data_IF_963774928085
#
_entry.id   IF_963774928085
#
_cell.length_a   1.000
_cell.length_b   1.000
_cell.length_c   1.000
_cell.angle_alpha   90.00
_cell.angle_beta   90.00
_cell.angle_gamma   90.00
#
_symmetry.space_group_name_H-M   'P 1'
#
loop_
_entity.id
_entity.type
_entity.pdbx_description
1 polymer ?
#
# COMPACT_ATOMS: atom_id res chain seq x y z
N UNK A 1 -19.34 -17.42 49.47
CA UNK A 1 -18.17 -17.13 48.57
C UNK A 1 -18.74 -17.20 47.36
N UNK A 2 -18.72 -15.81 46.45
CA UNK A 2 -19.19 -15.31 45.38
C UNK A 2 -18.06 -15.77 44.45
N UNK A 3 -18.03 -15.98 43.71
CA UNK A 3 -16.81 -16.53 42.62
C UNK A 3 -17.26 -15.43 41.56
N UNK A 4 -15.94 -14.67 41.36
CA UNK A 4 -16.21 -13.35 40.11
C UNK A 4 -16.02 -13.84 39.49
N UNK A 5 -16.75 -13.86 37.81
CA UNK A 5 -16.32 -14.02 36.72
C UNK A 5 -14.93 -13.79 36.35
N UNK A 6 -14.34 -14.44 35.91
CA UNK A 6 -13.00 -13.50 34.96
C UNK A 6 -13.29 -12.63 33.86
N UNK A 7 -13.39 -11.79 34.06
CA UNK A 7 -13.50 -10.48 33.39
C UNK A 7 -12.67 -10.89 32.12
N UNK A 8 -12.90 -11.55 30.86
CA UNK A 8 -11.94 -11.56 29.43
C UNK A 8 -11.13 -10.74 29.54
N UNK A 9 -10.34 -10.44 29.11
CA UNK A 9 -9.71 -8.81 28.52
C UNK A 9 -10.55 -8.48 27.26
N UNK A 10 -10.67 -6.89 27.37
CA UNK A 10 -11.80 -6.55 26.30
C UNK A 10 -10.69 -6.89 24.84
N UNK A 11 -11.83 -6.90 24.03
CA UNK A 11 -11.24 -6.91 22.67
C UNK A 11 -10.65 -5.44 21.96
N UNK A 12 -9.71 -6.19 21.68
CA UNK A 12 -8.45 -5.42 21.00
C UNK A 12 -9.18 -4.32 20.34
N UNK A 13 -8.49 -2.72 20.31
CA UNK A 13 -9.86 -1.63 19.57
C UNK A 13 -9.02 -1.47 17.90
N UNK A 14 -9.48 -1.24 16.85
CA UNK A 14 -9.23 -1.25 15.64
C UNK A 14 -7.97 -1.17 15.50
N UNK A 15 -7.24 -0.04 15.51
CA UNK A 15 -6.03 0.44 15.85
C UNK A 15 -5.15 -0.63 16.22
N UNK A 16 -5.35 -1.19 17.58
CA UNK A 16 -4.62 -2.83 17.98
C UNK A 16 -4.61 -3.54 17.16
N UNK A 17 -5.50 -3.87 16.17
CA UNK A 17 -5.59 -4.60 15.43
C UNK A 17 -4.57 -4.28 13.97
N UNK A 18 -4.58 -3.16 13.66
CA UNK A 18 -4.76 -2.67 12.33
C UNK A 18 -2.89 -2.86 12.87
N UNK A 19 -2.01 -2.28 14.05
CA UNK A 19 -0.58 -2.28 14.51
C UNK A 19 0.05 -3.76 14.66
N UNK A 20 -0.96 -4.81 15.30
CA UNK A 20 -0.55 -6.13 15.27
C UNK A 20 -0.29 -6.59 13.55
N UNK A 21 -1.31 -6.33 13.11
CA UNK A 21 -1.19 -6.75 11.96
C UNK A 21 -0.13 -6.54 10.87
N UNK A 22 0.21 -5.15 11.24
CA UNK A 22 1.36 -4.54 10.49
C UNK A 22 2.83 -4.92 11.23
N UNK A 23 2.79 -5.23 12.59
CA UNK A 23 4.00 -6.06 12.71
C UNK A 23 4.32 -7.47 11.93
N UNK A 24 3.10 -7.99 12.03
CA UNK A 24 3.25 -9.02 11.08
C UNK A 24 3.71 -9.09 9.76
N UNK A 25 3.25 -8.19 9.15
CA UNK A 25 4.03 -7.69 8.25
C UNK A 25 5.37 -8.06 7.74
N UNK A 26 5.59 -7.02 8.88
CA UNK A 26 6.89 -6.75 8.84
C UNK A 26 8.29 -7.79 8.87
N UNK A 27 7.28 -9.22 9.80
CA UNK A 27 7.97 -10.60 10.09
C UNK A 27 8.17 -10.92 8.30
N UNK A 28 6.61 -10.93 8.09
CA UNK A 28 7.22 -12.26 6.88
C UNK A 28 7.53 -11.26 6.02
N UNK A 29 7.58 -10.23 5.52
CA UNK A 29 8.83 -9.40 4.69
C UNK A 29 10.21 -9.86 4.97
N UNK A 30 10.30 -9.60 6.06
CA UNK A 30 12.14 -9.92 6.51
C UNK A 30 11.99 -11.60 5.97
N UNK A 31 11.58 -12.54 6.50
CA UNK A 31 11.99 -13.56 6.30
C UNK A 31 11.45 -14.09 4.77
N UNK A 32 10.49 -13.63 4.43
CA UNK A 32 10.49 -13.75 2.13
C UNK A 32 11.94 -13.04 2.24
N UNK A 33 12.40 -12.02 2.11
CA UNK A 33 13.87 -11.57 1.90
C UNK A 33 14.68 -12.78 2.02
N UNK A 34 14.68 -13.08 3.10
CA UNK A 34 16.11 -13.78 3.55
C UNK A 34 15.94 -15.47 3.19
N UNK A 35 14.76 -15.67 2.74
CA UNK A 35 14.58 -17.37 2.22
C UNK A 35 14.04 -17.39 1.25
N UNK A 36 13.19 -16.41 0.48
CA UNK A 36 12.36 -16.42 -0.33
C UNK A 36 10.92 -17.12 -0.29
N UNK A 37 9.99 -16.76 -0.86
CA UNK A 37 8.11 -16.75 -0.36
C UNK A 37 7.95 -18.41 -0.35
N UNK A 38 8.90 -18.66 -0.87
CA UNK A 38 8.34 -20.61 -1.31
C UNK A 38 8.91 -21.06 0.11
N UNK A 39 10.15 -20.90 0.42
CA UNK A 39 10.90 -21.49 1.73
C UNK A 39 10.28 -21.26 3.12
N UNK A 40 9.69 -20.04 2.91
CA UNK A 40 8.50 -19.71 4.12
C UNK A 40 7.39 -20.05 4.66
N UNK A 41 7.48 -20.69 5.92
CA UNK A 41 6.05 -21.25 6.21
C UNK A 41 5.12 -20.16 7.18
N UNK A 42 3.82 -20.25 7.34
CA UNK A 42 3.30 -19.71 8.48
C UNK A 42 3.95 -19.84 9.85
N UNK A 43 4.15 -21.02 9.88
CA UNK A 43 4.75 -21.23 11.39
C UNK A 43 6.19 -20.18 11.81
N UNK A 44 6.77 -20.41 10.66
CA UNK A 44 7.81 -19.30 10.57
C UNK A 44 7.83 -18.01 11.25
N UNK A 45 6.91 -17.43 10.27
CA UNK A 45 6.19 -16.22 10.29
C UNK A 45 5.49 -16.01 11.86
N UNK A 46 4.54 -17.05 12.57
CA UNK A 46 3.81 -17.17 13.10
C UNK A 46 5.01 -17.10 14.95
N UNK A 47 5.85 -17.68 14.17
CA UNK A 47 6.98 -17.77 15.48
C UNK A 47 7.79 -16.54 15.41
N UNK A 48 8.43 -16.03 14.64
CA UNK A 48 9.19 -14.69 14.26
C UNK A 48 7.99 -13.34 14.96
N UNK A 49 7.18 -13.77 15.03
CA UNK A 49 5.96 -12.90 15.48
C UNK A 49 5.47 -12.85 16.64
N UNK A 50 6.25 -13.80 17.62
CA UNK A 50 5.83 -14.27 18.99
C UNK A 50 4.45 -14.35 18.73
N UNK A 51 3.56 -14.98 17.98
CA UNK A 51 2.67 -15.18 17.83
C UNK A 51 2.05 -17.34 17.49
N UNK A 52 0.43 -17.45 17.76
CA UNK A 52 0.21 -18.77 17.79
C UNK A 52 -0.14 -18.73 16.19
N UNK A 53 0.51 -19.97 15.26
CA UNK A 53 -0.31 -20.13 14.03
C UNK A 53 -1.80 -20.07 13.63
N UNK A 54 -2.44 -19.81 14.53
CA UNK A 54 -4.10 -20.34 14.86
C UNK A 54 -4.25 -18.32 15.02
N UNK A 55 -3.37 -17.64 15.57
CA UNK A 55 -3.49 -16.35 15.58
C UNK A 55 -3.09 -15.67 14.26
N UNK A 56 -2.24 -16.51 13.18
CA UNK A 56 -1.95 -15.73 11.87
C UNK A 56 -2.91 -15.69 10.98
N UNK A 57 -3.52 -17.52 11.17
CA UNK A 57 -4.47 -18.34 10.13
C UNK A 57 -5.57 -16.55 10.26
N UNK A 58 -6.16 -16.45 11.58
CA UNK A 58 -7.31 -15.54 12.22
C UNK A 58 -7.13 -14.03 11.32
N UNK A 59 -6.12 -13.51 10.93
CA UNK A 59 -5.78 -12.21 10.74
C UNK A 59 -5.16 -12.10 9.43
N UNK A 60 -4.56 -13.75 8.46
CA UNK A 60 -4.10 -13.64 7.36
C UNK A 60 -4.44 -15.01 6.75
N UNK A 61 -5.39 -14.78 5.21
CA UNK A 61 -6.14 -16.07 4.89
C UNK A 61 -4.53 -16.99 4.15
N UNK A 62 -3.27 -15.91 4.06
CA UNK A 62 -2.15 -16.87 3.18
C UNK A 62 -1.01 -16.23 3.64
N UNK A 63 -0.06 -16.82 3.92
CA UNK A 63 1.22 -16.29 4.36
C UNK A 63 1.89 -15.40 3.11
N UNK A 64 1.11 -15.26 2.47
CA UNK A 64 1.18 -14.17 1.16
C UNK A 64 0.40 -12.47 1.70
N UNK A 65 -0.33 -12.96 1.89
CA UNK A 65 -1.67 -12.03 2.36
C UNK A 65 -0.93 -11.28 3.74
N UNK A 66 -0.11 -11.93 4.28
CA UNK A 66 0.63 -10.54 5.60
C UNK A 66 1.85 -9.60 4.54
N UNK A 67 2.00 -9.61 3.48
CA UNK A 67 2.11 -8.44 2.84
C UNK A 67 1.36 -7.34 2.89
N UNK A 68 -0.05 -7.84 2.85
CA UNK A 68 -1.25 -6.47 2.63
C UNK A 68 -0.99 -5.24 3.84
N UNK A 69 -0.46 -5.42 4.48
CA UNK A 69 -0.48 -4.19 5.52
C UNK A 69 0.48 -3.50 5.57
N UNK A 70 1.87 -3.80 4.91
CA UNK A 70 2.78 -2.89 4.32
C UNK A 70 2.42 -2.27 3.25
N UNK A 71 2.09 -3.05 2.32
CA UNK A 71 1.19 -2.67 0.63
C UNK A 71 0.47 -1.18 1.04
N UNK A 72 -0.41 -1.98 1.99
CA UNK A 72 -1.63 -0.39 2.08
C UNK A 72 -1.19 0.61 2.96
N UNK A 73 -0.16 0.63 3.52
CA UNK A 73 0.18 2.11 3.92
C UNK A 73 0.63 2.75 3.10
N UNK A 74 1.30 2.45 1.28
CA UNK A 74 1.38 2.92 0.49
C UNK A 74 0.46 3.77 -0.17
N UNK A 75 -0.72 2.78 -0.65
CA UNK A 75 -2.06 3.35 -1.09
C UNK A 75 -3.16 4.62 -0.36
N UNK A 76 -2.59 4.23 1.45
CA UNK A 76 -3.26 5.35 2.38
C UNK A 76 -2.22 6.62 2.57
N UNK A 77 -1.37 6.57 2.17
CA UNK A 77 -0.46 7.84 1.63
C UNK A 77 -0.96 8.64 0.73
N UNK A 78 -1.48 8.02 -0.56
CA UNK A 78 -1.93 8.40 -1.85
C UNK A 78 -2.89 9.15 -1.59
N UNK A 79 -3.89 8.05 -0.73
CA UNK A 79 -5.23 8.80 -0.61
C UNK A 79 -5.29 9.67 0.35
N UNK A 80 -4.16 9.74 1.03
CA UNK A 80 -4.10 11.44 1.99
C UNK A 80 -4.47 12.34 0.90
N UNK A 81 -3.28 12.14 -0.03
CA UNK A 81 -3.00 13.60 -0.69
C UNK A 81 -4.12 13.44 -1.53
N UNK A 82 -4.77 12.80 -2.31
CA UNK A 82 -6.02 12.76 -2.80
C UNK A 82 -7.03 13.95 -1.85
N UNK A 83 -7.37 13.41 -0.76
CA UNK A 83 -8.19 13.94 0.39
C UNK A 83 -7.79 15.51 0.46
N UNK A 84 -7.04 15.91 0.77
CA UNK A 84 -6.61 16.78 0.88
C UNK A 84 -5.66 17.97 -0.30
N UNK A 85 -5.85 17.37 -1.16
CA UNK A 85 -5.86 18.25 -2.32
C UNK A 85 -7.05 19.67 -2.59
N UNK A 86 -6.30 20.74 -2.05
CA UNK A 86 -6.75 21.75 -2.33
C UNK A 86 -7.84 22.32 -3.85
N UNK A 87 -9.02 22.70 -3.62
CA UNK A 87 -9.68 22.95 -5.34
C UNK A 87 -8.69 23.60 -5.82
N UNK A 88 -7.84 24.50 -5.86
CA UNK A 88 -7.47 25.79 -6.80
C UNK A 88 -6.05 25.20 -7.13
N UNK A 89 -5.59 24.44 -6.71
CA UNK A 89 -4.55 23.58 -6.99
C UNK A 89 -4.79 22.38 -8.40
N UNK A 90 -3.81 22.39 -9.39
CA UNK A 90 -4.06 20.88 -10.14
C UNK A 90 -3.33 19.93 -9.38
N UNK A 91 -3.64 18.44 -9.69
CA UNK A 91 -3.68 17.40 -8.92
C UNK A 91 -2.10 17.03 -8.88
N UNK A 92 -1.26 17.39 -9.83
CA UNK A 92 -0.13 16.79 -10.43
C UNK A 92 0.88 18.66 -9.36
N UNK A 93 0.33 19.51 -9.27
CA UNK A 93 1.26 20.65 -8.44
C UNK A 93 0.72 19.78 -6.66
N UNK A 94 0.00 19.54 -6.35
CA UNK A 94 -0.67 19.52 -5.13
C UNK A 94 0.39 17.91 -4.87
N UNK A 95 0.55 16.77 -5.49
CA UNK A 95 1.22 15.67 -5.44
C UNK A 95 2.56 16.04 -5.47
N UNK A 96 3.47 16.98 -6.26
CA UNK A 96 4.65 17.16 -6.27
C UNK A 96 5.01 17.88 -4.83
N UNK A 97 3.95 18.76 -3.99
CA UNK A 97 4.07 19.02 -2.40
C UNK A 97 4.00 18.56 -1.47
N UNK A 98 2.78 17.74 -1.45
CA UNK A 98 2.31 17.35 -0.15
C UNK A 98 2.45 15.34 -0.59
N UNK A 99 2.91 14.86 -1.66
CA UNK A 99 2.99 13.72 -2.23
C UNK A 99 4.46 12.95 -1.62
N UNK A 100 4.75 12.37 -0.26
CA UNK A 100 5.71 11.54 0.01
C UNK A 100 4.62 10.45 0.28
N UNK A 101 6.19 9.50 -0.90
CA UNK A 101 5.48 7.75 -0.31
C UNK A 101 5.87 7.02 1.01
N UNK A 102 6.00 7.70 1.92
CA UNK A 102 6.82 7.32 2.62
C UNK A 102 5.89 7.60 4.14
N UNK A 103 6.05 6.24 5.03
CA UNK A 103 5.49 6.45 6.28
C UNK A 103 6.71 6.30 6.96
N UNK A 104 6.45 7.36 8.03
CA UNK A 104 7.34 7.57 9.38
C UNK A 104 8.53 6.93 9.55
N UNK A 105 8.91 6.38 8.81
CA UNK A 105 10.82 6.52 8.70
C UNK A 105 11.29 5.82 7.59
N UNK A 106 12.75 5.35 6.93
CA UNK A 106 12.89 4.67 5.56
C UNK A 106 12.90 3.54 5.59
N UNK A 107 13.16 2.55 6.89
CA UNK A 107 13.17 1.41 7.04
C UNK A 107 11.65 0.59 6.17
N UNK A 108 10.33 1.37 6.51
CA UNK A 108 9.38 0.80 6.30
C UNK A 108 9.13 1.04 4.62
N UNK A 109 10.06 2.07 3.84
CA UNK A 109 10.25 2.35 2.94
C UNK A 109 10.82 1.36 2.19
N UNK A 110 11.74 0.86 2.70
CA UNK A 110 12.48 -0.35 2.01
C UNK A 110 11.78 -1.14 2.07
N UNK A 111 11.18 -2.06 3.20
CA UNK A 111 9.70 -2.81 3.40
C UNK A 111 8.62 -3.03 2.27
N UNK A 112 8.50 -2.16 2.06
CA UNK A 112 7.53 -1.90 0.86
C UNK A 112 8.11 -2.25 -0.13
N UNK A 113 8.99 -1.25 -0.81
CA UNK A 113 9.85 -1.68 -2.12
C UNK A 113 10.24 -3.04 -2.17
N UNK A 114 10.82 -3.44 -1.44
CA UNK A 114 11.12 -5.21 -1.08
C UNK A 114 10.11 -6.18 -1.36
N UNK A 115 8.84 -5.43 -0.99
CA UNK A 115 7.34 -6.25 -0.89
C UNK A 115 7.84 -6.56 -2.84
N UNK A 116 7.25 -5.30 -2.96
CA UNK A 116 7.00 -4.78 -4.53
C UNK A 116 7.88 -5.44 -5.81
N UNK A 117 9.62 -5.50 -5.59
CA UNK A 117 10.76 -6.74 -5.65
C UNK A 117 9.85 -7.81 -6.03
N UNK A 118 9.95 -8.31 -5.30
CA UNK A 118 9.20 -9.74 -4.70
C UNK A 118 8.37 -10.37 -5.81
N UNK A 119 7.20 -9.18 -6.22
CA UNK A 119 6.04 -9.18 -6.94
C UNK A 119 6.97 -9.81 -8.26
N UNK A 120 7.55 -9.34 -8.89
CA UNK A 120 8.63 -9.53 -10.27
C UNK A 120 8.36 -10.95 -10.65
N UNK A 121 8.76 -11.61 -9.49
CA UNK A 121 9.22 -13.01 -9.44
C UNK A 121 8.61 -14.02 -8.67
N UNK A 122 7.44 -13.52 -7.69
CA UNK A 122 6.16 -14.44 -7.40
C UNK A 122 4.98 -14.07 -7.53
N UNK A 123 4.50 -15.07 -8.28
CA UNK A 123 2.94 -14.89 -8.72
C UNK A 123 2.28 -14.47 -7.99
N UNK A 124 2.28 -15.40 -6.65
CA UNK A 124 1.00 -15.28 -5.37
C UNK A 124 1.46 -13.81 -4.78
N UNK A 125 2.57 -13.44 -4.71
CA UNK A 125 2.85 -11.63 -3.87
C UNK A 125 2.04 -10.71 -5.07
N UNK A 126 2.25 -11.28 -6.63
CA UNK A 126 1.81 -10.19 -7.32
C UNK A 126 -0.16 -10.28 -7.33
N UNK A 127 -0.08 -11.26 -7.38
CA UNK A 127 -1.90 -11.56 -6.85
C UNK A 127 -2.35 -10.21 -6.00
N UNK A 128 -1.35 -10.42 -4.52
CA UNK A 128 -1.94 -9.81 -3.41
C UNK A 128 -1.84 -8.46 -4.08
N UNK A 129 -0.81 -7.68 -4.16
CA UNK A 129 -0.33 -6.53 -4.53
C UNK A 129 -1.18 -5.95 -6.10
N UNK A 130 -1.69 -6.66 -6.70
CA UNK A 130 -2.82 -6.09 -7.94
C UNK A 130 -4.54 -6.36 -7.44
N UNK A 131 -4.63 -7.01 -6.37
CA UNK A 131 -5.72 -6.95 -5.86
C UNK A 131 -6.18 -6.07 -4.79
N UNK A 132 -5.21 -5.80 -4.44
CA UNK A 132 -5.34 -4.24 -3.24
C UNK A 132 -5.25 -3.22 -3.82
N UNK A 133 -4.39 -3.00 -5.10
CA UNK A 133 -4.84 -1.96 -5.66
C UNK A 133 -6.01 -1.38 -6.53
N UNK A 134 -6.50 -2.05 -6.64
CA UNK A 134 -8.24 -2.26 -7.11
C UNK A 134 -8.91 -2.07 -6.45
N UNK A 135 -9.29 -2.56 -4.98
CA UNK A 135 -9.41 -2.54 -3.87
C UNK A 135 -9.12 -1.01 -3.04
N UNK A 136 -8.71 -0.16 -3.78
CA UNK A 136 -8.25 1.18 -3.47
C UNK A 136 -8.87 1.90 -4.58
N UNK A 137 -9.18 1.77 -5.73
CA UNK A 137 -9.67 2.29 -6.61
C UNK A 137 -11.51 3.22 -6.52
N UNK A 138 -12.39 2.67 -5.81
CA UNK A 138 -13.46 3.11 -5.27
C UNK A 138 -13.30 4.21 -4.21
N UNK A 139 -11.78 4.44 -3.27
CA UNK A 139 -11.78 5.46 -2.91
C UNK A 139 -10.90 6.57 -3.21
N UNK A 140 -10.68 6.60 -4.51
CA UNK A 140 -9.84 7.64 -5.68
C UNK A 140 -11.48 8.19 -6.39
N UNK A 141 -12.09 7.25 -6.94
CA UNK A 141 -13.01 7.44 -7.68
C UNK A 141 -14.25 8.19 -6.97
N UNK A 142 -14.16 8.28 -5.51
CA UNK A 142 -15.00 9.19 -3.98
C UNK A 142 -14.80 10.59 -4.68
N UNK A 143 -13.09 10.67 -4.05
CA UNK A 143 -12.60 12.27 -4.14
C UNK A 143 -12.82 12.61 -5.92
N UNK A 144 -12.35 11.73 -6.99
CA UNK A 144 -12.49 11.98 -7.86
C UNK A 144 -13.83 12.70 -8.21
N UNK A 145 -15.36 11.76 -7.90
CA UNK A 145 -16.40 13.00 -8.32
C UNK A 145 -16.79 13.95 -8.03
N UNK A 146 -16.25 14.02 -6.64
CA UNK A 146 -16.50 15.53 -6.12
C UNK A 146 -15.99 16.48 -7.41
N UNK A 147 -14.66 16.29 -7.52
CA UNK A 147 -13.80 17.33 -8.68
C UNK A 147 -14.46 17.10 -10.47
N UNK A 148 -14.79 16.21 -10.47
CA UNK A 148 -15.51 16.13 -12.04
C UNK A 148 -17.10 17.15 -11.97
N UNK A 149 -17.67 16.73 -10.95
CA UNK A 149 -19.08 17.19 -10.76
C UNK A 149 -19.82 16.02 -11.38
N UNK A 150 -19.36 14.58 -11.09
CA UNK A 150 -20.05 13.39 -11.60
C UNK A 150 -20.40 12.63 -10.74
N UNK A 151 -21.36 11.62 -10.50
CA UNK A 151 -21.04 10.51 -10.14
C UNK A 151 -19.87 9.39 -9.48
N UNK A 152 -20.14 8.66 -8.65
CA UNK A 152 -18.59 7.85 -8.28
C UNK A 152 -18.79 6.99 -9.21
N UNK A 153 -19.77 5.84 -9.41
CA UNK A 153 -20.29 4.92 -10.19
C UNK A 153 -20.33 5.47 -11.31
N UNK A 154 -19.97 6.50 -12.25
CA UNK A 154 -19.73 6.90 -13.77
C UNK A 154 -18.61 6.39 -13.86
N UNK A 155 -19.15 5.87 -15.19
CA UNK A 155 -17.82 5.29 -16.16
C UNK A 155 -16.56 6.45 -16.32
N UNK A 156 -16.96 7.57 -16.49
CA UNK A 156 -16.20 8.52 -16.66
C UNK A 156 -14.98 8.72 -14.91
N UNK A 157 -15.79 8.57 -13.87
CA UNK A 157 -15.20 8.32 -12.54
C UNK A 157 -14.27 7.00 -12.79
N UNK A 158 -14.93 6.17 -12.88
CA UNK A 158 -14.37 4.93 -12.82
C UNK A 158 -12.90 5.09 -13.71
N UNK A 159 -13.35 4.81 -14.99
CA UNK A 159 -11.50 4.95 -15.81
C UNK A 159 -10.91 5.84 -14.98
N UNK A 160 -11.31 7.26 -14.52
CA UNK A 160 -10.29 8.11 -14.19
C UNK A 160 -9.38 7.53 -12.71
N UNK A 161 -10.49 6.64 -12.02
CA UNK A 161 -9.57 6.05 -10.84
C UNK A 161 -8.87 5.14 -10.98
N UNK A 162 -9.28 4.17 -12.23
CA UNK A 162 -8.42 3.04 -12.77
C UNK A 162 -7.23 3.43 -13.30
N UNK A 163 -7.50 4.71 -14.32
CA UNK A 163 -6.03 5.11 -14.33
C UNK A 163 -5.02 5.64 -13.84
N UNK A 164 -5.34 6.33 -13.01
CA UNK A 164 -4.94 7.04 -11.21
C UNK A 164 -3.74 5.91 -10.30
N UNK A 165 -4.42 4.92 -10.35
CA UNK A 165 -4.19 3.53 -10.17
C UNK A 165 -3.12 2.94 -10.40
N UNK A 166 -3.43 2.78 -12.25
CA UNK A 166 -2.76 2.26 -12.97
C UNK A 166 -1.53 3.18 -13.48
N UNK A 167 -0.86 4.66 -13.25
CA UNK A 167 -0.02 5.64 -13.29
C UNK A 167 0.91 5.13 -12.00
N UNK A 168 0.26 5.51 -10.44
CA UNK A 168 0.71 5.13 -9.50
C UNK A 168 1.51 3.61 -9.56
N UNK A 169 0.63 2.45 -10.44
CA UNK A 169 1.58 1.26 -10.67
C UNK A 169 2.95 1.68 -11.11
N UNK A 170 2.64 1.77 -12.20
CA UNK A 170 4.01 1.67 -13.10
C UNK A 170 4.99 2.95 -12.54
N UNK A 171 4.88 3.85 -12.07
CA UNK A 171 5.68 4.94 -11.67
C UNK A 171 6.32 4.32 -10.39
N UNK A 172 6.16 3.02 -9.59
CA UNK A 172 6.02 2.20 -8.63
C UNK A 172 7.29 1.12 -8.72
N UNK A 173 6.74 0.49 -10.10
CA UNK A 173 7.03 -0.73 -10.11
C UNK A 173 8.59 -0.11 -10.98
N UNK A 174 8.30 0.88 -11.97
CA UNK A 174 9.69 1.21 -12.89
C UNK A 174 10.50 1.95 -11.55
N UNK A 175 10.23 2.72 -10.08
CA UNK A 175 11.20 2.68 -9.42
C UNK A 175 11.92 1.94 -8.54
N UNK A 176 11.15 0.62 -8.65
CA UNK A 176 11.67 -0.50 -7.59
C UNK A 176 12.88 -1.23 -9.09
N UNK A 177 12.33 -0.92 -10.20
CA UNK A 177 13.34 -1.81 -11.17
C UNK A 177 14.58 -0.91 -11.69
N UNK A 178 14.47 0.44 -11.08
CA UNK A 178 15.53 1.67 -11.44
C UNK A 178 16.36 1.41 -10.06
N UNK A 179 15.98 1.59 -8.70
CA UNK A 179 16.26 1.63 -7.15
C UNK A 179 17.48 0.11 -7.42
N UNK A 180 18.87 0.44 -6.64
CA UNK A 180 19.55 -0.50 -6.64
C UNK A 180 19.70 -1.23 -4.97
N UNK A 181 20.19 -2.25 -4.93
CA UNK A 181 19.85 -2.71 -3.90
C UNK A 181 20.08 -2.26 -2.29
N UNK A 182 21.27 -0.80 -2.35
CA UNK A 182 21.83 -0.10 -1.03
C UNK A 182 20.78 0.92 -0.75
N UNK A 183 19.49 0.73 -1.16
CA UNK A 183 18.60 1.85 -0.41
C UNK A 183 18.01 2.26 -1.60
N UNK A 184 16.90 3.10 -1.27
CA UNK A 184 16.53 4.26 -2.33
C UNK A 184 16.69 5.70 -1.95
N UNK A 185 17.94 6.04 -2.52
CA UNK A 185 18.23 7.71 -1.97
C UNK A 185 17.13 8.69 -2.64
N UNK A 186 16.94 9.44 -1.84
CA UNK A 186 15.62 11.27 -1.58
C UNK A 186 15.78 11.29 -2.93
N UNK A 187 16.57 11.42 -4.07
CA UNK A 187 16.49 11.86 -5.20
C UNK A 187 15.83 10.79 -5.92
N UNK A 188 16.19 9.70 -5.66
CA UNK A 188 15.13 8.65 -6.68
C UNK A 188 14.11 8.61 -5.89
N UNK A 189 13.33 8.50 -4.90
CA UNK A 189 12.05 9.33 -4.28
C UNK A 189 11.45 10.60 -5.31
N UNK A 190 11.96 11.70 -4.99
CA UNK A 190 11.71 12.63 -5.95
C UNK A 190 11.64 12.67 -7.04
N UNK A 191 12.38 11.69 -8.11
CA UNK A 191 12.22 11.36 -9.51
C UNK A 191 10.51 10.86 -9.67
N UNK A 192 10.51 9.51 -8.44
CA UNK A 192 9.17 8.58 -8.48
C UNK A 192 8.22 10.06 -8.61
N UNK A 193 8.00 10.70 -7.31
CA UNK A 193 6.78 11.70 -7.32
C UNK A 193 7.14 12.63 -8.42
N UNK A 194 8.04 13.35 -8.80
CA UNK A 194 7.90 13.88 -11.02
C UNK A 194 7.16 12.92 -11.47
N UNK A 195 7.57 11.83 -11.60
CA UNK A 195 6.98 10.80 -12.71
C UNK A 195 5.49 10.37 -12.31
N UNK A 196 4.85 10.02 -10.79
CA UNK A 196 3.51 10.28 -10.77
C UNK A 196 2.92 11.45 -11.05
N UNK A 197 3.19 12.46 -10.70
CA UNK A 197 2.57 13.39 -11.02
C UNK A 197 2.52 14.11 -12.69
N UNK A 198 3.72 13.55 -12.94
CA UNK A 198 3.49 13.67 -14.83
C UNK A 198 2.50 13.05 -15.34
N UNK A 199 2.53 11.56 -15.27
CA UNK A 199 1.41 10.99 -15.65
C UNK A 199 0.34 10.97 -15.74
N UNK A 200 -0.21 11.86 -14.07
CA UNK A 200 -1.77 12.11 -14.04
C UNK A 200 -1.89 13.16 -14.05
N UNK A 201 -1.09 14.40 -14.58
CA UNK A 201 -1.26 15.49 -15.32
C UNK A 201 -1.72 14.92 -16.69
N UNK A 202 -1.14 14.45 -17.11
CA UNK A 202 -1.27 13.71 -19.08
C UNK A 202 -2.61 13.06 -19.31
N UNK A 203 -3.09 12.51 -17.76
CA UNK A 203 -4.25 11.79 -17.85
C UNK A 203 -5.15 13.08 -17.62
N UNK A 204 -5.39 13.74 -16.40
CA UNK A 204 -6.26 15.31 -16.56
C UNK A 204 -6.25 16.17 -17.77
N UNK A 205 -5.33 15.86 -18.20
CA UNK A 205 -5.23 17.36 -19.39
C UNK A 205 -4.29 16.46 -20.61
N UNK A 206 -5.42 15.79 -21.28
CA UNK A 206 -4.33 15.30 -22.65
C UNK A 206 -3.97 16.18 -23.37
N UNK A 207 -2.40 16.04 -24.18
CA UNK A 207 -1.55 17.06 -24.71
C UNK A 207 -2.99 17.13 -26.37
N UNK A 208 -2.68 18.58 -26.98
CA UNK A 208 -3.69 18.79 -27.77
C UNK A 208 -2.74 17.98 -29.20
N UNK A 209 -3.28 16.55 -29.50
CA UNK A 209 -2.72 15.95 -30.51
C UNK A 209 -2.57 17.01 -31.95
#
# INVERSE_FOLDING_TARGET
MVERPRRGRPPASDQQRQQQRLDISRHAVALFRQHGVAATSGEQIARAAGISERTLWRCFRTKEACVEPLLAKSIDAFQEVLRTWPRELELAEHLRESYTPVIDSGDEIEAVLAVIRMTHDEPALRAVYLVLRERAEPAFAEVLADRMGLPADSLEVRMQAAATSAALRESTDHLVATATADGVPEEVLQKHREHVADALRRLTHPPAL
#
